data_IF_316803615136
#
_entry.id   IF_316803615136
#
_cell.length_a   1.000
_cell.length_b   1.000
_cell.length_c   1.000
_cell.angle_alpha   90.00
_cell.angle_beta   90.00
_cell.angle_gamma   90.00
#
_symmetry.space_group_name_H-M   'P 1'
#
loop_
_entity.id
_entity.type
_entity.pdbx_description
1 polymer ?
#
# COMPACT_ATOMS: atom_id res chain seq x y z
N UNK A 1 -14.08 -20.79 -1.80
CA UNK A 1 -14.45 -18.71 -1.76
C UNK A 1 -14.85 -18.45 -2.77
N UNK A 2 -15.77 -17.34 -2.53
CA UNK A 2 -16.37 -17.13 -3.72
C UNK A 2 -15.74 -16.21 -4.31
N UNK A 3 -16.30 -15.56 -5.61
CA UNK A 3 -15.58 -15.12 -7.28
C UNK A 3 -15.20 -13.41 -7.03
N UNK A 4 -14.22 -13.99 -5.64
CA UNK A 4 -13.56 -12.06 -5.41
C UNK A 4 -13.20 -11.82 -6.73
N UNK A 5 -13.37 -10.47 -7.30
CA UNK A 5 -12.82 -9.93 -8.53
C UNK A 5 -11.47 -9.08 -7.50
N UNK A 6 -10.24 -9.35 -8.15
CA UNK A 6 -8.87 -8.40 -7.47
C UNK A 6 -9.29 -7.66 -8.58
N UNK A 7 -8.70 -6.27 -8.40
CA UNK A 7 -8.79 -4.89 -9.35
C UNK A 7 -7.06 -4.84 -9.58
N UNK A 8 -6.83 -4.51 -10.91
CA UNK A 8 -5.62 -4.16 -11.10
C UNK A 8 -5.30 -2.68 -10.85
N UNK A 9 -4.67 -2.66 -9.20
CA UNK A 9 -4.96 -1.22 -8.59
C UNK A 9 -3.81 -0.29 -9.61
N UNK A 10 -2.96 -0.74 -10.26
CA UNK A 10 -2.13 0.13 -11.33
C UNK A 10 -2.87 0.69 -11.72
N UNK A 11 -3.97 0.42 -12.32
CA UNK A 11 -4.97 0.72 -13.84
C UNK A 11 -6.10 1.53 -13.21
N UNK A 12 -6.65 1.30 -11.96
CA UNK A 12 -7.67 1.74 -11.09
C UNK A 12 -7.08 3.18 -10.67
N UNK A 13 -5.91 3.08 -10.22
CA UNK A 13 -5.65 4.08 -9.27
C UNK A 13 -4.20 5.33 -10.18
N UNK A 14 -4.05 4.62 -11.54
CA UNK A 14 -3.85 5.62 -12.34
C UNK A 14 -4.05 7.10 -13.03
N UNK A 15 -5.18 7.31 -12.61
CA UNK A 15 -6.21 8.29 -13.13
C UNK A 15 -6.15 10.10 -12.01
N UNK A 16 -5.61 8.81 -10.70
CA UNK A 16 -5.26 10.07 -9.86
C UNK A 16 -3.88 10.14 -9.78
N UNK A 17 -3.20 8.88 -9.51
CA UNK A 17 -1.99 8.80 -9.35
C UNK A 17 -1.14 9.95 -10.49
N UNK A 18 -1.66 10.08 -11.90
CA UNK A 18 -1.26 10.85 -13.07
C UNK A 18 -1.31 12.37 -13.09
N UNK A 19 -2.11 12.73 -11.76
CA UNK A 19 -1.29 14.10 -11.20
C UNK A 19 -0.71 14.23 -10.65
N UNK A 20 -0.16 13.86 -10.20
CA UNK A 20 1.30 14.14 -8.79
C UNK A 20 2.25 14.09 -9.65
N UNK A 21 2.59 15.08 -9.52
CA UNK A 21 4.12 15.16 -10.01
C UNK A 21 5.00 14.56 -9.94
N UNK A 22 6.38 14.83 -10.53
CA UNK A 22 7.03 13.22 -10.44
C UNK A 22 7.62 13.40 -9.17
N UNK A 23 8.22 15.03 -9.00
CA UNK A 23 9.00 15.47 -7.39
C UNK A 23 8.22 15.23 -5.71
N UNK A 24 6.84 14.87 -6.40
CA UNK A 24 5.98 14.14 -5.28
C UNK A 24 5.63 13.25 -5.17
N UNK A 25 5.77 12.20 -5.91
CA UNK A 25 5.27 11.51 -6.42
C UNK A 25 5.77 10.16 -5.57
N UNK A 26 6.82 10.23 -5.26
CA UNK A 26 7.09 9.32 -4.06
C UNK A 26 6.68 9.44 -2.49
N UNK A 27 6.77 10.41 -1.89
CA UNK A 27 6.00 11.27 -0.95
C UNK A 27 4.43 10.80 -1.25
N UNK A 28 3.65 11.34 -2.23
CA UNK A 28 2.67 10.72 -2.39
C UNK A 28 2.26 9.12 -1.69
N UNK A 29 3.01 8.39 -2.71
CA UNK A 29 2.78 6.87 -1.85
C UNK A 29 2.82 6.59 -1.27
N UNK A 30 3.94 7.30 -0.43
CA UNK A 30 4.06 6.99 1.69
C UNK A 30 2.91 7.07 2.10
N UNK A 31 2.43 8.29 1.47
CA UNK A 31 1.10 8.76 2.29
C UNK A 31 -0.06 7.66 2.17
N UNK A 32 0.00 7.04 1.14
CA UNK A 32 -0.90 6.19 0.52
C UNK A 32 -0.42 4.74 1.42
N UNK A 33 0.68 4.58 1.53
CA UNK A 33 1.04 3.17 2.40
C UNK A 33 0.64 3.54 3.86
N UNK A 34 0.65 4.62 4.59
CA UNK A 34 -0.35 5.25 6.09
C UNK A 34 -1.87 4.47 6.44
N UNK A 35 -2.08 4.94 4.34
CA UNK A 35 -3.50 4.50 4.76
C UNK A 35 -3.61 3.09 4.64
N UNK A 36 -2.96 2.07 3.81
CA UNK A 36 -2.39 0.42 4.00
C UNK A 36 -2.45 0.51 5.58
N UNK A 37 -1.55 0.88 6.19
CA UNK A 37 -0.86 0.75 7.46
C UNK A 37 -2.70 1.25 8.46
N UNK A 38 -3.73 2.37 8.38
CA UNK A 38 -4.70 2.23 8.94
C UNK A 38 -5.64 0.98 8.74
N UNK A 39 -5.48 0.49 7.44
CA UNK A 39 -6.49 -1.04 7.16
C UNK A 39 -5.78 -1.91 8.08
N UNK A 40 -5.08 -2.65 7.84
CA UNK A 40 -4.65 -3.53 8.54
C UNK A 40 -4.34 -3.39 10.07
N UNK A 41 -4.59 -2.26 10.59
CA UNK A 41 -4.94 -2.00 12.19
C UNK A 41 -6.58 -2.14 12.35
N UNK A 42 -7.08 -1.98 10.96
CA UNK A 42 -8.95 -2.05 11.11
C UNK A 42 -9.08 -3.71 11.33
N UNK A 43 -8.35 -4.45 10.39
CA UNK A 43 -8.20 -6.05 10.08
C UNK A 43 -8.04 -6.58 11.45
N UNK A 44 -7.14 -5.87 11.89
CA UNK A 44 -6.63 -6.77 13.46
C UNK A 44 -7.42 -6.70 14.34
N UNK A 45 -8.59 -5.54 14.41
CA UNK A 45 -9.57 -5.26 15.37
C UNK A 45 -10.59 -6.53 14.87
N UNK A 46 -10.93 -6.48 13.22
CA UNK A 46 -12.37 -7.44 12.78
C UNK A 46 -11.52 -8.96 12.81
N UNK A 47 -10.29 -9.20 13.10
CA UNK A 47 -9.92 -10.98 13.03
C UNK A 47 -9.05 -10.73 14.08
N UNK A 48 -9.14 -10.76 15.08
CA UNK A 48 -8.28 -10.25 16.65
C UNK A 48 -7.59 -11.64 16.62
N UNK A 49 -7.69 -13.10 16.11
CA UNK A 49 -7.15 -14.26 15.86
C UNK A 49 -5.54 -14.23 15.94
N UNK A 50 -5.66 -12.79 14.89
CA UNK A 50 -4.67 -12.73 13.63
C UNK A 50 -3.89 -11.57 13.89
N UNK A 51 -4.33 -10.58 14.70
CA UNK A 51 -3.78 -8.79 15.67
C UNK A 51 -2.55 -8.61 15.09
N UNK A 52 -1.42 -9.95 15.85
CA UNK A 52 -0.26 -9.72 15.74
C UNK A 52 0.41 -9.67 14.46
N UNK A 53 -0.36 -11.01 13.80
CA UNK A 53 0.64 -10.38 12.24
C UNK A 53 0.44 -9.23 11.64
N UNK A 54 -1.06 -9.12 11.76
CA UNK A 54 -1.68 -7.89 10.78
C UNK A 54 -1.22 -6.34 11.34
N UNK A 55 -0.76 -5.95 12.46
CA UNK A 55 -0.20 -5.28 13.34
C UNK A 55 1.24 -5.22 12.73
N UNK A 56 2.08 -6.49 12.53
CA UNK A 56 3.23 -6.51 11.95
C UNK A 56 3.27 -6.14 10.53
N UNK A 57 2.16 -6.45 10.06
CA UNK A 57 1.77 -5.70 8.06
C UNK A 57 1.97 -4.20 8.52
N UNK A 58 0.87 -3.76 9.38
CA UNK A 58 0.80 -1.93 9.78
C UNK A 58 1.96 -1.25 9.92
N UNK A 59 3.09 -1.78 10.77
CA UNK A 59 4.35 -1.70 11.16
C UNK A 59 5.41 -1.64 9.64
N UNK A 60 5.24 -2.06 9.00
CA UNK A 60 6.05 -2.69 7.76
C UNK A 60 5.26 -1.13 6.66
N UNK A 61 4.23 -1.05 6.68
CA UNK A 61 3.72 0.20 5.75
C UNK A 61 3.71 1.11 6.52
N UNK A 62 4.17 1.96 7.63
CA UNK A 62 4.35 2.34 8.20
C UNK A 62 6.12 2.62 8.45
N UNK A 63 6.84 2.03 8.33
CA UNK A 63 8.36 1.34 7.88
C UNK A 63 8.47 1.97 6.62
N UNK A 64 7.79 1.47 5.64
CA UNK A 64 7.63 1.74 3.95
C UNK A 64 7.74 3.24 4.19
N UNK A 65 6.79 4.05 4.73
CA UNK A 65 6.40 5.50 4.96
C UNK A 65 7.22 6.57 4.92
N UNK A 66 7.97 5.88 6.34
CA UNK A 66 9.10 7.09 7.14
C UNK A 66 9.78 6.56 6.62
N UNK A 67 10.41 6.00 5.72
CA UNK A 67 12.03 5.41 5.09
C UNK A 67 11.37 6.51 3.87
N UNK A 68 10.15 6.91 3.46
CA UNK A 68 10.51 7.59 1.90
C UNK A 68 10.57 9.14 2.56
N UNK A 69 9.59 9.31 3.25
CA UNK A 69 8.97 10.42 3.76
C UNK A 69 10.50 11.20 4.42
N UNK A 70 11.71 10.52 4.66
CA UNK A 70 13.21 10.82 5.36
C UNK A 70 14.16 10.98 4.16
N UNK A 71 13.91 10.58 2.90
CA UNK A 71 14.68 10.89 1.86
C UNK A 71 14.03 11.61 0.23
N UNK A 72 12.71 11.62 -0.17
CA UNK A 72 11.46 12.24 -0.82
C UNK A 72 10.43 12.53 -0.59
N UNK A 73 10.56 13.40 0.79
CA UNK A 73 9.51 14.14 0.75
C UNK A 73 8.41 14.95 0.11
N UNK A 74 6.99 15.31 0.01
CA UNK A 74 6.42 15.84 -0.62
C UNK A 74 6.98 17.59 -0.64
N UNK A 75 7.99 18.11 -1.60
CA UNK A 75 7.75 19.07 -1.91
C UNK A 75 6.81 20.60 -1.44
N UNK A 76 7.25 21.13 -0.45
CA UNK A 76 6.30 22.54 -0.26
C UNK A 76 5.20 22.77 -1.22
N UNK A 77 6.16 23.26 -2.30
CA UNK A 77 5.18 23.28 -3.59
C UNK A 77 4.14 22.41 -3.93
N UNK A 78 4.42 21.40 -3.39
CA UNK A 78 3.05 20.31 -3.73
C UNK A 78 1.93 20.26 -2.89
N UNK A 79 2.72 20.22 -1.74
CA UNK A 79 1.50 20.18 -0.37
C UNK A 79 0.15 20.39 -0.98
N UNK A 80 -0.41 21.77 -0.78
CA UNK A 80 -1.71 21.60 -1.35
C UNK A 80 -2.26 20.85 -2.19
N UNK A 81 -1.66 20.43 -3.57
CA UNK A 81 -2.09 19.03 -4.26
C UNK A 81 -2.58 18.25 -3.76
N UNK A 82 -1.45 17.68 -2.97
CA UNK A 82 -1.03 16.03 -2.77
C UNK A 82 -2.46 16.33 -1.77
N UNK A 83 -2.56 17.00 -0.62
CA UNK A 83 -3.39 17.13 0.17
C UNK A 83 -5.10 16.76 -0.60
N UNK A 84 -5.49 17.69 -1.24
CA UNK A 84 -6.85 18.12 -2.36
C UNK A 84 -6.27 16.46 -2.64
N UNK A 85 -5.87 15.38 -3.15
CA UNK A 85 -5.79 14.73 -3.83
C UNK A 85 -6.00 12.92 -3.12
N UNK A 86 -4.79 13.23 -2.04
CA UNK A 86 -4.86 11.56 -1.41
C UNK A 86 -5.99 11.33 -0.95
N UNK A 87 -7.54 12.42 -0.12
CA UNK A 87 -8.15 11.92 0.09
C UNK A 87 -9.03 10.79 -0.90
N UNK A 88 -9.35 11.35 -1.79
CA UNK A 88 -9.99 11.01 -3.10
C UNK A 88 -9.74 10.03 -3.59
N UNK A 89 -7.73 9.75 -3.66
CA UNK A 89 -7.01 8.56 -3.89
C UNK A 89 -7.24 7.38 -3.12
N UNK A 90 -7.57 7.60 -1.84
CA UNK A 90 -7.90 6.81 -0.17
C UNK A 90 -9.10 5.96 -0.42
N UNK A 91 -10.17 7.26 -1.36
CA UNK A 91 -11.79 6.54 -1.42
C UNK A 91 -11.88 5.44 -2.54
N UNK A 92 -10.75 5.88 -3.58
CA UNK A 92 -10.94 5.07 -4.84
C UNK A 92 -10.45 3.81 -4.46
N UNK A 93 -9.10 3.46 -3.80
CA UNK A 93 -8.64 2.34 -2.98
C UNK A 93 -9.50 1.54 -2.15
N UNK A 94 -10.18 2.57 -1.34
CA UNK A 94 -11.30 1.69 -0.38
C UNK A 94 -12.53 1.32 -0.67
N UNK A 95 -12.64 1.70 -1.80
CA UNK A 95 -14.31 1.69 -2.64
C UNK A 95 -13.96 0.01 -3.24
N UNK A 96 -12.66 -0.28 -3.43
CA UNK A 96 -11.90 -1.52 -4.36
C UNK A 96 -12.81 -2.64 -2.74
N UNK A 97 -12.59 -2.49 -1.54
CA UNK A 97 -12.62 -3.28 -0.56
C UNK A 97 -14.51 -3.58 -0.04
N UNK A 98 -14.83 -2.41 -0.11
CA UNK A 98 -15.97 -2.43 0.31
C UNK A 98 -17.28 -3.09 0.27
N UNK A 99 -17.59 -4.13 -0.73
CA UNK A 99 -18.46 -5.28 -1.01
C UNK A 99 -17.86 -6.74 -0.08
N UNK A 100 -16.81 -6.30 0.32
CA UNK A 100 -15.99 -8.01 1.05
C UNK A 100 -16.32 -8.17 2.12
N UNK A 101 -16.58 -8.86 2.95
CA UNK A 101 -15.81 -9.46 4.29
C UNK A 101 -14.31 -9.17 4.45
N UNK A 102 -13.89 -9.01 6.27
CA UNK A 102 -12.65 -8.96 6.08
C UNK A 102 -11.68 -9.80 5.29
N UNK A 103 -11.80 -11.32 5.05
CA UNK A 103 -10.97 -12.36 4.87
C UNK A 103 -10.66 -12.11 3.43
N UNK A 104 -12.31 -11.70 2.64
CA UNK A 104 -11.70 -11.60 1.34
C UNK A 104 -11.06 -10.23 0.64
N UNK A 105 -11.14 -9.67 1.77
CA UNK A 105 -10.09 -8.10 1.74
C UNK A 105 -8.65 -8.18 1.95
N UNK A 106 -8.58 -8.70 2.55
CA UNK A 106 -7.13 -9.95 2.96
C UNK A 106 -6.72 -10.27 1.33
N UNK A 107 -7.38 -11.23 1.23
CA UNK A 107 -7.31 -11.24 0.18
C UNK A 107 -6.76 -10.70 -1.52
N UNK A 108 -7.82 -9.56 -1.51
CA UNK A 108 -7.47 -8.22 -2.21
C UNK A 108 -6.00 -7.69 -1.64
N UNK A 109 -5.82 -7.57 -0.81
CA UNK A 109 -4.62 -6.67 0.39
C UNK A 109 -3.25 -7.75 -0.40
N UNK A 110 -3.72 -9.13 -0.18
CA UNK A 110 -2.46 -10.09 -0.59
C UNK A 110 -1.63 -9.72 -2.18
N UNK A 111 -3.02 -9.26 -3.15
CA UNK A 111 -2.61 -8.94 -4.13
C UNK A 111 -2.03 -7.33 -4.44
N UNK A 112 -2.49 -6.52 -3.82
CA UNK A 112 -2.16 -5.27 -3.98
C UNK A 112 -0.79 -5.15 -3.10
N UNK A 113 -0.80 -5.64 -1.97
CA UNK A 113 1.13 -5.20 -2.29
C UNK A 113 2.18 -5.80 -2.94
N UNK A 114 1.58 -7.06 -3.24
CA UNK A 114 2.24 -7.29 -4.77
C UNK A 114 2.62 -6.59 -6.16
N UNK A 115 1.35 -5.90 -6.27
CA UNK A 115 1.06 -5.19 -7.13
C UNK A 115 1.93 -4.00 -6.67
N UNK A 116 2.01 -3.06 -5.52
CA UNK A 116 2.61 -2.56 -4.99
C UNK A 116 4.38 -2.00 -5.38
N UNK A 117 4.73 -3.76 -4.41
CA UNK A 117 5.88 -3.14 -4.41
C UNK A 117 6.79 -3.62 -5.38
N UNK A 118 6.06 -3.18 -6.90
CA UNK A 118 6.70 -2.68 -8.31
C UNK A 118 6.40 -1.23 -8.48
N UNK A 119 6.13 -0.54 -7.43
CA UNK A 119 5.91 0.39 -7.56
C UNK A 119 7.37 1.45 -7.52
N UNK A 120 8.28 0.58 -6.00
CA UNK A 120 9.35 0.89 -5.73
C UNK A 120 10.60 1.13 -6.25
N UNK A 121 10.70 0.24 -7.43
CA UNK A 121 11.95 -0.16 -7.93
C UNK A 121 11.76 0.95 -9.46
N UNK A 122 10.24 0.96 -9.71
CA UNK A 122 10.29 1.83 -10.48
C UNK A 122 10.43 3.16 -10.51
N UNK A 123 11.06 3.73 -8.99
CA UNK A 123 11.43 5.12 -9.15
C UNK A 123 13.22 4.98 -9.66
N UNK A 124 13.29 4.08 -9.65
CA UNK A 124 15.04 4.29 -9.18
C UNK A 124 15.77 4.86 -10.83
N UNK A 125 14.91 4.42 -11.93
CA UNK A 125 15.75 6.12 -12.99
C UNK A 125 15.71 7.32 -12.47
N UNK A 126 14.77 7.73 -11.72
CA UNK A 126 14.61 8.74 -11.21
C UNK A 126 15.43 9.35 -10.00
N UNK A 127 15.86 8.80 -9.69
CA UNK A 127 16.08 8.89 -8.01
C UNK A 127 17.20 7.73 -7.75
N UNK A 128 18.00 7.59 -8.85
CA UNK A 128 19.34 6.40 -8.90
C UNK A 128 20.02 6.59 -7.19
N UNK A 129 20.91 7.49 -6.30
CA UNK A 129 20.84 7.63 -5.40
C UNK A 129 20.33 6.71 -4.20
N UNK A 130 19.18 6.75 -4.14
CA UNK A 130 18.18 5.45 -3.37
C UNK A 130 18.27 4.23 -3.83
N UNK A 131 18.68 3.46 -5.35
CA UNK A 131 18.47 2.29 -5.26
C UNK A 131 18.45 1.71 -4.25
N UNK A 132 19.21 1.04 -3.36
CA UNK A 132 18.96 -0.05 -2.23
C UNK A 132 17.61 0.35 -1.29
N UNK A 133 17.82 1.51 -1.01
CA UNK A 133 16.61 1.45 -0.47
C UNK A 133 15.01 1.33 -0.69
N UNK A 134 14.74 1.78 -2.25
CA UNK A 134 13.98 1.64 -3.32
C UNK A 134 13.55 0.07 -3.54
N UNK A 135 14.56 -0.73 -3.11
CA UNK A 135 14.23 -2.18 -3.97
C UNK A 135 14.45 -2.72 -2.18
N UNK A 136 14.49 -1.81 -1.29
CA UNK A 136 13.87 -2.72 0.15
C UNK A 136 13.08 -2.38 0.44
N UNK A 137 12.10 -1.62 0.25
CA UNK A 137 10.79 -1.00 0.32
C UNK A 137 10.08 -1.83 -0.52
N UNK A 138 10.51 -2.57 -1.58
CA UNK A 138 9.30 -3.45 -2.46
C UNK A 138 9.76 -4.64 -1.84
N UNK A 139 10.65 -4.85 -0.80
CA UNK A 139 10.90 -6.50 -0.10
C UNK A 139 9.68 -6.09 1.17
N UNK A 140 9.55 -5.10 1.63
CA UNK A 140 8.89 -4.94 2.70
C UNK A 140 7.19 -5.29 2.30
N UNK A 141 6.73 -5.10 1.41
CA UNK A 141 5.52 -5.30 0.56
C UNK A 141 5.61 -6.64 0.08
N UNK A 142 6.72 -7.33 -0.30
CA UNK A 142 6.49 -8.75 -0.71
C UNK A 142 6.53 -9.79 0.75
N UNK A 143 6.51 -9.34 1.99
CA UNK A 143 6.82 -9.55 3.24
C UNK A 143 5.44 -9.40 3.64
N UNK A 144 4.58 -8.92 3.72
CA UNK A 144 2.94 -8.40 3.89
C UNK A 144 2.26 -9.09 2.86
N UNK A 145 2.68 -9.27 1.55
CA UNK A 145 1.68 -9.89 0.95
C UNK A 145 1.72 -11.41 1.31
N UNK A 146 2.99 -12.11 1.24
CA UNK A 146 3.46 -13.64 1.90
C UNK A 146 2.95 -13.87 3.19
N UNK A 147 2.52 -12.75 4.08
CA UNK A 147 2.48 -13.03 5.27
C UNK A 147 0.72 -13.06 4.79
N UNK A 148 0.02 -12.56 4.47
CA UNK A 148 -1.44 -12.83 3.54
C UNK A 148 -1.66 -13.35 2.87
N UNK A 149 -0.68 -14.72 2.09
CA UNK A 149 -1.10 -15.63 1.20
C UNK A 149 -0.61 -16.77 2.27
N UNK A 150 0.11 -17.06 3.14
CA UNK A 150 0.04 -17.70 4.49
C UNK A 150 -0.82 -18.05 5.38
N UNK A 151 -1.40 -16.99 5.82
CA UNK A 151 -2.44 -16.80 6.71
C UNK A 151 -3.89 -16.76 6.02
N UNK A 152 -3.99 -17.23 4.51
CA UNK A 152 -5.33 -17.24 3.77
C UNK A 152 -5.46 -18.97 3.85
N UNK A 153 -4.37 -18.98 3.46
CA UNK A 153 -4.01 -20.86 3.08
C UNK A 153 -4.67 -20.95 4.41
N UNK A 154 -4.33 -21.18 5.63
CA UNK A 154 -4.22 -21.55 6.61
C UNK A 154 -6.08 -21.85 7.49
N UNK A 155 -6.82 -20.51 6.95
CA UNK A 155 -8.26 -20.44 6.77
C UNK A 155 -8.74 -21.50 5.80
N UNK A 156 -8.33 -21.50 5.10
CA UNK A 156 -8.78 -22.33 4.19
C UNK A 156 -8.93 -24.08 4.39
N UNK A 157 -7.99 -23.93 5.15
CA UNK A 157 -7.70 -25.54 5.14
C UNK A 157 -8.37 -26.30 6.17
#
# INVERSE_FOLDING_TARGET
>A
MPNITIPQFGELLRPLLSQVPASAYPGFLARLERSAAARYRGWAEAIPEHADGLLACAGREDEIADRIEAILPVPEEHEELVSVLLPDTIAVYYEAFSAYTPWEQLAIQADAEKQGSAAWPNLIPAFPEHQDELNALSKLELESGDYLDALLADEAA
#
